data_IF_184897824884
#
_entry.id   IF_184897824884
#
_cell.length_a   1.000
_cell.length_b   1.000
_cell.length_c   1.000
_cell.angle_alpha   90.00
_cell.angle_beta   90.00
_cell.angle_gamma   90.00
#
_symmetry.space_group_name_H-M   'P 1'
#
loop_
_entity.id
_entity.type
_entity.pdbx_description
1 polymer ?
#
# COMPACT_ATOMS: atom_id res chain seq x y z
N UNK A 1 -37.12 -27.26 -11.82
CA UNK A 1 -37.86 -25.24 -10.79
C UNK A 1 -36.48 -25.12 -10.85
N UNK A 2 -35.42 -24.12 -10.63
CA UNK A 2 -34.51 -23.56 -10.61
C UNK A 2 -34.59 -22.66 -9.46
N UNK A 3 -33.31 -22.56 -8.66
CA UNK A 3 -32.99 -21.59 -8.32
C UNK A 3 -30.87 -21.02 -8.11
N UNK A 4 -30.65 -20.30 -8.62
CA UNK A 4 -29.58 -19.32 -8.79
C UNK A 4 -29.86 -19.01 -7.35
N UNK A 5 -28.71 -19.04 -6.56
CA UNK A 5 -28.60 -18.14 -5.07
C UNK A 5 -27.02 -18.22 -5.14
N UNK A 6 -25.85 -17.65 -5.80
CA UNK A 6 -25.09 -17.29 -5.67
C UNK A 6 -25.00 -16.43 -3.84
N UNK A 7 -23.56 -17.12 -3.36
CA UNK A 7 -23.08 -15.74 -2.06
C UNK A 7 -21.15 -17.00 -1.91
N UNK A 8 -20.15 -16.68 -2.84
CA UNK A 8 -19.35 -15.29 -2.69
C UNK A 8 -19.42 -15.25 -1.36
N UNK A 9 -18.45 -15.59 -0.45
CA UNK A 9 -17.84 -14.71 0.69
C UNK A 9 -16.68 -15.61 1.56
N UNK A 10 -16.17 -16.95 0.68
CA UNK A 10 -14.46 -17.12 1.37
C UNK A 10 -13.47 -15.91 1.23
N UNK A 11 -13.87 -14.90 0.99
CA UNK A 11 -13.09 -13.99 0.30
C UNK A 11 -12.54 -12.73 2.06
N UNK A 12 -13.48 -13.10 3.47
CA UNK A 12 -13.44 -12.10 4.03
C UNK A 12 -12.70 -12.40 5.59
N UNK A 13 -11.96 -13.28 5.37
CA UNK A 13 -10.65 -14.13 6.16
C UNK A 13 -9.28 -13.10 5.99
N UNK A 14 -9.37 -11.97 5.27
CA UNK A 14 -7.87 -11.20 4.31
C UNK A 14 -8.35 -9.59 5.11
N UNK A 15 -9.54 -9.54 6.12
CA UNK A 15 -9.80 -8.26 5.79
C UNK A 15 -9.19 -6.89 6.92
N UNK A 16 -7.87 -6.90 7.15
CA UNK A 16 -7.64 -5.92 7.86
C UNK A 16 -6.07 -5.32 6.92
N UNK A 17 -5.25 -6.06 6.36
CA UNK A 17 -3.46 -6.03 5.52
C UNK A 17 -3.37 -5.16 5.33
N UNK A 18 -4.06 -4.97 3.58
CA UNK A 18 -3.19 -4.46 2.62
C UNK A 18 -4.62 -3.63 2.05
N UNK A 19 -4.30 -2.39 1.61
CA UNK A 19 -5.02 -1.90 0.75
C UNK A 19 -4.29 -1.55 -0.40
N UNK A 20 -5.49 -1.89 -1.68
CA UNK A 20 -4.75 -1.25 -2.79
C UNK A 20 -4.86 0.24 -2.95
N UNK A 21 -3.42 0.80 -3.53
CA UNK A 21 -3.81 2.04 -3.49
C UNK A 21 -3.42 2.73 -5.34
N UNK A 22 -4.22 3.31 -5.81
CA UNK A 22 -4.19 3.30 -7.21
C UNK A 22 -3.62 4.99 -7.28
N UNK A 23 -3.22 5.45 -6.11
CA UNK A 23 -3.64 7.50 -5.53
C UNK A 23 -1.69 7.53 -5.20
N UNK A 24 -1.18 6.90 -4.76
CA UNK A 24 -0.11 6.69 -3.97
C UNK A 24 1.17 6.38 -4.75
N UNK A 25 1.84 7.40 -4.61
CA UNK A 25 3.35 7.47 -5.09
C UNK A 25 4.31 7.15 -4.40
N UNK A 26 5.55 6.44 -4.89
CA UNK A 26 6.88 6.49 -3.74
C UNK A 26 8.25 7.57 -4.60
N UNK A 27 8.92 7.54 -4.16
CA UNK A 27 10.51 7.86 -4.96
C UNK A 27 10.82 6.21 -5.61
N UNK A 28 10.04 6.07 -5.39
CA UNK A 28 11.21 4.44 -6.39
C UNK A 28 10.02 4.07 -7.26
N UNK A 29 8.71 4.66 -7.18
CA UNK A 29 7.65 3.96 -7.98
C UNK A 29 6.20 4.11 -7.70
N UNK A 30 5.23 3.29 -8.30
CA UNK A 30 4.15 3.11 -7.91
C UNK A 30 4.02 2.39 -6.30
N UNK A 31 3.11 2.98 -5.50
CA UNK A 31 2.27 1.88 -4.68
C UNK A 31 1.26 1.27 -4.87
N UNK A 32 1.68 -0.29 -4.94
CA UNK A 32 0.33 -1.36 -5.67
C UNK A 32 -0.13 -1.02 -3.91
N UNK A 33 0.06 -1.88 -3.45
CA UNK A 33 -0.83 -2.08 -1.95
C UNK A 33 -0.04 -1.45 -0.71
N UNK A 34 -0.19 -0.63 0.59
CA UNK A 34 0.26 -0.81 1.84
C UNK A 34 -1.02 -0.95 2.72
N UNK A 35 -0.01 -1.06 3.78
CA UNK A 35 -0.15 -1.63 5.23
C UNK A 35 0.73 -1.26 6.26
N UNK A 36 -0.13 -1.55 7.56
CA UNK A 36 0.78 -0.72 8.74
C UNK A 36 2.14 -1.34 9.01
N UNK A 37 2.58 -2.22 8.58
CA UNK A 37 3.93 -2.49 8.62
C UNK A 37 4.83 -2.57 7.49
N UNK A 38 4.42 -2.62 6.07
CA UNK A 38 5.28 -2.75 5.04
C UNK A 38 4.26 -1.87 4.07
N UNK A 39 4.92 -1.65 2.43
CA UNK A 39 4.17 -1.43 1.46
C UNK A 39 4.63 -2.60 0.40
N UNK A 40 3.61 -2.74 -0.86
CA UNK A 40 4.42 -3.17 -2.40
C UNK A 40 4.39 -2.54 -3.39
N UNK A 41 5.51 -2.03 -3.86
CA UNK A 41 5.56 -1.03 -5.00
C UNK A 41 6.01 -1.63 -6.27
N UNK A 42 5.91 -1.10 -7.94
CA UNK A 42 6.38 -1.65 -8.73
C UNK A 42 7.18 0.17 -8.94
N UNK A 43 8.50 -0.93 -9.31
CA UNK A 43 9.24 0.12 -9.42
C UNK A 43 9.54 0.76 -10.78
N UNK A 44 9.77 2.21 -10.80
CA UNK A 44 10.15 3.27 -11.80
C UNK A 44 11.28 2.23 -13.08
N UNK A 45 11.56 2.67 -13.77
CA UNK A 45 12.17 2.00 -15.23
C UNK A 45 13.85 2.80 -14.65
N UNK A 46 14.81 1.80 -14.33
CA UNK A 46 15.93 2.19 -13.97
C UNK A 46 16.28 2.15 -12.34
N UNK A 47 15.37 2.00 -11.66
CA UNK A 47 15.71 1.74 -9.89
C UNK A 47 16.28 0.41 -9.90
N UNK A 48 16.98 0.48 -9.00
CA UNK A 48 18.00 -0.89 -8.72
C UNK A 48 17.87 -0.93 -7.09
N UNK A 49 17.11 -2.05 -7.03
CA UNK A 49 17.45 -2.43 -4.95
C UNK A 49 17.92 -3.94 -4.81
N UNK A 50 18.68 -4.08 -4.01
CA UNK A 50 19.04 -5.70 -3.46
C UNK A 50 17.76 -6.09 -2.26
N UNK A 51 17.77 -7.11 -2.46
CA UNK A 51 17.30 -7.66 -0.39
C UNK A 51 17.73 -7.44 0.47
N UNK A 52 17.50 -7.67 1.33
CA UNK A 52 17.79 -6.68 2.66
C UNK A 52 17.73 -5.40 2.73
N UNK A 53 18.24 -4.30 1.87
CA UNK A 53 18.62 -3.38 1.40
C UNK A 53 17.84 -2.13 2.56
N UNK A 54 18.69 -1.41 3.34
CA UNK A 54 17.72 -0.98 3.94
C UNK A 54 17.67 1.05 2.93
N UNK A 55 16.55 1.68 2.91
CA UNK A 55 16.19 2.61 1.56
C UNK A 55 15.44 3.35 2.57
N UNK A 56 15.41 5.13 2.05
CA UNK A 56 14.66 5.93 2.60
C UNK A 56 13.51 5.89 1.67
N UNK A 57 11.79 5.87 2.29
CA UNK A 57 11.36 5.41 1.62
C UNK A 57 9.97 6.28 1.68
N UNK A 58 9.66 7.68 0.69
CA UNK A 58 8.92 8.31 0.56
C UNK A 58 7.99 7.78 -0.23
N UNK A 59 6.55 8.18 0.24
CA UNK A 59 5.06 8.36 -0.15
C UNK A 59 4.47 9.42 0.18
N UNK A 60 3.62 9.78 -1.61
CA UNK A 60 3.05 10.98 -1.23
C UNK A 60 1.57 10.74 -1.66
N UNK A 61 1.43 11.70 -1.24
CA UNK A 61 -0.79 11.86 -1.82
C UNK A 61 -1.18 12.79 -0.85
N UNK A 62 -2.00 13.64 -2.43
CA UNK A 62 -2.74 14.67 -1.73
C UNK A 62 -1.91 15.57 -1.13
N UNK A 63 -1.02 15.97 -1.27
CA UNK A 63 -0.31 17.45 -0.48
C UNK A 63 0.17 16.70 0.75
N UNK A 64 0.37 16.06 1.32
CA UNK A 64 0.81 14.97 2.15
C UNK A 64 1.57 14.10 1.75
N UNK A 65 2.90 14.35 2.49
CA UNK A 65 4.49 12.89 2.51
C UNK A 65 4.73 12.68 3.45
N UNK A 66 4.86 11.26 3.45
CA UNK A 66 5.21 10.30 4.43
C UNK A 66 6.74 9.86 4.13
N UNK A 67 7.76 9.87 4.96
CA UNK A 67 9.52 9.83 5.00
C UNK A 67 10.17 8.81 5.94
N UNK A 68 9.93 7.59 5.56
CA UNK A 68 10.73 6.26 6.49
C UNK A 68 11.69 5.47 6.13
N UNK A 69 12.47 4.98 6.70
CA UNK A 69 13.44 4.07 6.22
C UNK A 69 12.41 2.82 6.04
N UNK A 70 12.82 1.77 4.82
CA UNK A 70 12.13 0.84 4.63
C UNK A 70 12.96 -0.31 4.53
N UNK A 71 12.90 -1.33 5.21
CA UNK A 71 13.67 -2.29 4.33
C UNK A 71 13.04 -3.70 3.37
N UNK A 72 14.00 -3.83 2.06
CA UNK A 72 13.85 -4.68 0.81
C UNK A 72 13.63 -6.17 1.26
N UNK A 73 12.22 -6.71 1.62
CA UNK A 73 11.93 -8.24 2.28
C UNK A 73 11.95 -9.07 0.54
N UNK A 74 11.50 -8.95 0.03
CA UNK A 74 11.14 -9.55 -1.44
C UNK A 74 11.65 -8.63 -2.75
N UNK A 75 12.27 -9.46 -3.80
CA UNK A 75 12.38 -8.69 -5.33
C UNK A 75 11.25 -10.11 -6.54
N UNK A 76 10.64 -9.60 -6.87
CA UNK A 76 10.34 -10.13 -8.07
C UNK A 76 9.75 -9.28 -8.82
N UNK A 77 10.37 -9.49 -10.05
CA UNK A 77 11.17 -8.94 -11.33
C UNK A 77 11.35 -7.07 -11.32
N UNK A 78 10.09 -6.51 -10.63
CA UNK A 78 9.97 -5.20 -11.09
C UNK A 78 9.08 -5.01 -9.74
N UNK A 79 8.51 -5.78 -8.99
CA UNK A 79 7.80 -5.37 -8.18
C UNK A 79 8.58 -5.74 -6.70
N UNK A 80 8.45 -4.84 -5.84
CA UNK A 80 9.04 -4.99 -4.00
C UNK A 80 8.50 -5.13 -3.13
N UNK A 81 8.60 -5.77 -2.08
CA UNK A 81 8.18 -5.71 -0.75
C UNK A 81 8.83 -5.04 0.13
N UNK A 82 8.81 -3.87 0.67
CA UNK A 82 8.90 -3.41 1.95
C UNK A 82 8.57 -3.06 2.97
N UNK A 83 9.23 -3.63 3.91
CA UNK A 83 8.69 -3.62 5.69
C UNK A 83 9.14 -2.29 6.57
N UNK A 84 8.49 -1.65 7.10
CA UNK A 84 8.92 -0.35 7.36
C UNK A 84 9.48 -0.95 8.71
N UNK A 85 10.63 0.27 9.33
CA UNK A 85 10.92 -0.08 11.14
C UNK A 85 9.80 0.09 11.85
N UNK A 86 9.57 -0.30 12.99
CA UNK A 86 8.59 -0.34 13.88
C UNK A 86 7.72 1.46 13.75
N UNK A 87 6.66 1.70 13.58
CA UNK A 87 6.30 2.70 13.35
C UNK A 87 5.68 3.04 14.85
N UNK A 88 5.77 4.51 15.25
CA UNK A 88 4.89 5.15 16.22
C UNK A 88 3.80 5.43 15.92
N UNK A 89 2.91 5.41 16.87
CA UNK A 89 1.20 5.43 17.15
C UNK A 89 1.23 6.29 15.88
N UNK A 90 1.94 7.44 15.88
CA UNK A 90 1.08 9.18 15.42
C UNK A 90 1.31 8.71 13.42
N UNK A 91 2.22 7.90 13.30
CA UNK A 91 3.08 8.03 11.92
C UNK A 91 1.51 6.43 11.13
N UNK A 92 1.95 5.40 11.92
CA UNK A 92 1.14 4.42 11.93
C UNK A 92 -0.86 5.16 11.07
N UNK A 93 -0.68 6.13 12.27
CA UNK A 93 -1.94 7.01 12.24
C UNK A 93 -2.28 7.64 10.64
N UNK A 94 -0.90 8.31 10.62
CA UNK A 94 -0.93 8.91 9.70
C UNK A 94 -0.92 8.04 7.81
N UNK A 95 -0.35 6.99 8.25
CA UNK A 95 -0.12 5.99 7.26
C UNK A 95 -1.42 5.56 6.79
N UNK A 96 -2.50 5.47 7.68
CA UNK A 96 -3.87 4.51 7.72
C UNK A 96 -4.58 6.01 7.45
N UNK A 97 -4.86 7.00 7.58
CA UNK A 97 -5.56 8.52 7.23
C UNK A 97 -5.47 8.41 5.27
N UNK A 98 -4.00 8.48 4.88
CA UNK A 98 -3.18 8.34 3.62
C UNK A 98 -3.86 7.29 3.34
N UNK A 99 -3.73 6.28 2.94
CA UNK A 99 -4.93 4.52 3.18
C UNK A 99 -6.25 4.86 2.77
N UNK A 100 -6.50 5.41 3.73
CA UNK A 100 -7.99 5.84 3.82
C UNK A 100 -8.57 6.74 3.17
N UNK A 101 -8.29 7.55 3.19
CA UNK A 101 -8.96 9.24 3.18
C UNK A 101 -9.16 9.04 0.97
N UNK A 102 -8.01 8.25 0.52
CA UNK A 102 -8.30 7.55 -0.80
C UNK A 102 -9.50 6.37 -1.18
N UNK A 103 -10.72 6.64 0.08
CA UNK A 103 -12.11 5.85 -1.08
C UNK A 103 -12.53 7.52 -1.16
N UNK A 104 -12.86 7.38 -2.77
CA UNK A 104 -13.80 8.20 -3.55
C UNK A 104 -15.24 8.29 -2.35
N UNK A 105 -14.98 9.84 -2.01
CA UNK A 105 -16.45 10.23 -1.58
C UNK A 105 -17.40 9.47 -2.87
N UNK A 106 -18.15 8.80 -2.11
CA UNK A 106 -19.42 8.40 -3.15
C UNK A 106 -20.10 9.57 -3.26
N UNK A 107 -19.85 10.47 -4.53
CA UNK A 107 -20.78 11.45 -4.90
C UNK A 107 -21.88 10.47 -5.06
N UNK A 108 -22.53 11.12 -3.63
CA UNK A 108 -24.40 10.78 -3.92
C UNK A 108 -24.94 11.76 -5.10
N UNK A 109 -25.05 11.25 -6.50
CA UNK A 109 -25.52 11.37 -7.40
C UNK A 109 -27.00 12.25 -6.87
N UNK A 110 -27.43 13.39 -6.22
CA UNK A 110 -28.14 13.85 -5.96
C UNK A 110 -28.60 15.11 -6.50
#
# INVERSE_FOLDING_TARGET
MPRDENHASERDARGAGRLRCEQLMSNFGAVIDASSTGVRLELSPGVEVEADEILPLRIDSDGVSLEREARVIWIDGTEVGLEFEPLDQSTRRLLWEMICEMRPESRDAA
#
